data_IF_824956340490
#
_entry.id   IF_824956340490
#
_cell.length_a   1.000
_cell.length_b   1.000
_cell.length_c   1.000
_cell.angle_alpha   90.00
_cell.angle_beta   90.00
_cell.angle_gamma   90.00
#
_symmetry.space_group_name_H-M   'P 1'
#
loop_
_entity.id
_entity.type
_entity.pdbx_description
1 polymer ?
#
# COMPACT_ATOMS: atom_id res chain seq x y z
N UNK A 1 -22.17 7.81 15.24
CA UNK A 1 -20.88 8.10 15.50
C UNK A 1 -20.03 6.50 15.90
N UNK A 2 -19.32 5.97 15.09
CA UNK A 2 -18.65 4.46 15.27
C UNK A 2 -17.22 4.67 16.47
N UNK A 3 -17.68 3.64 17.29
CA UNK A 3 -17.23 3.47 18.55
C UNK A 3 -15.19 2.65 18.25
N UNK A 4 -14.70 2.76 17.09
CA UNK A 4 -14.08 2.16 16.49
C UNK A 4 -12.55 2.46 17.66
N UNK A 5 -11.86 1.71 18.23
CA UNK A 5 -11.71 1.17 19.26
C UNK A 5 -10.34 1.77 19.54
N UNK A 6 -10.40 2.40 20.99
CA UNK A 6 -9.30 3.02 21.83
C UNK A 6 -7.88 1.80 21.41
N UNK A 7 -8.43 0.84 21.25
CA UNK A 7 -7.43 -0.46 21.42
C UNK A 7 -6.54 -0.44 20.02
N UNK A 8 -7.01 -0.11 19.11
CA UNK A 8 -6.96 0.22 17.72
C UNK A 8 -5.51 1.54 17.82
N UNK A 9 -5.19 2.49 18.15
CA UNK A 9 -4.41 3.38 18.63
C UNK A 9 -2.79 3.34 18.41
N UNK A 10 -2.62 1.78 19.32
CA UNK A 10 -1.55 1.51 19.23
C UNK A 10 -1.13 0.35 18.29
N UNK A 11 0.06 0.69 17.54
CA UNK A 11 0.50 -0.06 16.37
C UNK A 11 1.24 -1.33 16.70
N UNK A 12 1.07 -2.45 16.78
CA UNK A 12 2.07 -3.12 16.59
C UNK A 12 3.62 -2.82 16.82
N UNK A 13 4.42 -3.25 17.40
CA UNK A 13 5.82 -3.24 17.29
C UNK A 13 6.59 -3.54 16.00
N UNK A 14 7.53 -2.57 15.08
CA UNK A 14 7.74 -2.44 13.70
C UNK A 14 8.76 -4.17 13.75
N UNK A 15 8.62 -4.56 12.60
CA UNK A 15 9.28 -6.05 12.40
C UNK A 15 9.75 -5.63 11.60
N UNK A 16 11.42 -6.07 11.74
CA UNK A 16 12.74 -5.62 11.15
C UNK A 16 12.40 -7.19 9.59
N UNK A 17 12.47 -6.21 8.72
CA UNK A 17 12.35 -7.67 7.26
C UNK A 17 14.02 -7.68 7.16
N UNK A 18 14.64 -6.58 6.56
CA UNK A 18 16.06 -6.62 6.36
C UNK A 18 16.66 -5.67 7.12
N UNK A 19 18.06 -5.18 6.82
CA UNK A 19 19.16 -4.21 7.67
C UNK A 19 18.36 -2.94 7.15
N UNK A 20 17.61 -3.02 5.95
CA UNK A 20 17.20 -1.01 5.21
C UNK A 20 15.49 -1.05 5.37
N UNK A 21 14.81 -2.47 5.73
CA UNK A 21 13.40 -2.11 5.71
C UNK A 21 12.94 -3.08 6.81
N UNK A 22 11.81 -2.13 7.52
CA UNK A 22 10.75 -2.62 8.50
C UNK A 22 9.31 -2.86 8.07
N UNK A 23 8.64 -3.37 8.19
CA UNK A 23 7.08 -3.97 8.69
C UNK A 23 6.42 -3.31 9.57
N UNK A 24 5.39 -2.16 9.70
CA UNK A 24 4.77 -1.48 10.80
C UNK A 24 3.39 -2.11 10.99
N UNK A 25 2.69 -2.36 9.86
CA UNK A 25 1.47 -2.90 9.91
C UNK A 25 1.52 -4.16 8.49
N UNK A 26 0.89 -5.31 8.80
CA UNK A 26 0.67 -6.18 7.86
C UNK A 26 0.56 -5.42 6.11
N UNK A 27 1.77 -5.92 5.45
CA UNK A 27 2.30 -5.17 3.56
C UNK A 27 2.50 -4.09 3.93
N UNK A 28 2.36 -3.37 5.11
CA UNK A 28 3.47 -1.82 5.35
C UNK A 28 4.96 -1.77 5.53
N UNK A 29 5.63 -1.73 4.19
CA UNK A 29 6.66 -1.68 4.34
C UNK A 29 7.33 -0.64 4.11
N UNK A 30 8.65 0.03 4.77
CA UNK A 30 8.87 1.06 5.24
C UNK A 30 10.43 1.35 5.17
N UNK A 31 11.07 2.28 4.52
CA UNK A 31 12.65 1.90 5.08
C UNK A 31 12.65 2.56 6.58
N UNK A 32 14.00 1.73 6.84
CA UNK A 32 14.00 1.99 8.37
C UNK A 32 14.10 3.55 8.66
N UNK A 33 13.30 3.96 9.57
CA UNK A 33 13.41 5.34 9.92
C UNK A 33 15.00 5.81 10.17
N UNK A 34 15.43 5.28 11.15
CA UNK A 34 16.77 5.97 11.43
C UNK A 34 18.24 6.14 10.14
N UNK A 35 17.69 5.80 8.92
CA UNK A 35 18.09 5.29 7.76
C UNK A 35 17.97 6.56 7.34
N UNK A 36 16.56 7.29 7.64
CA UNK A 36 15.79 8.64 6.81
C UNK A 36 16.08 10.30 7.52
N UNK A 37 17.44 10.64 7.55
CA UNK A 37 18.23 11.34 7.90
C UNK A 37 17.81 12.93 7.35
N UNK A 38 17.80 13.08 6.13
CA UNK A 38 17.41 14.19 4.89
C UNK A 38 16.40 14.50 4.58
N UNK A 39 15.35 13.07 4.55
CA UNK A 39 13.85 13.20 4.29
C UNK A 39 13.19 12.43 5.32
N UNK A 40 12.61 12.74 6.64
CA UNK A 40 12.30 12.08 7.57
C UNK A 40 11.04 11.76 6.86
N UNK A 41 10.85 10.59 7.89
CA UNK A 41 9.19 9.80 7.33
C UNK A 41 8.24 10.92 7.99
N UNK A 42 7.20 11.06 7.45
CA UNK A 42 5.77 11.67 7.70
C UNK A 42 5.42 11.32 9.17
N UNK A 43 5.34 11.71 9.94
CA UNK A 43 4.59 11.43 11.28
C UNK A 43 3.12 11.38 10.77
N UNK A 44 2.46 10.01 10.29
CA UNK A 44 1.09 10.00 10.42
C UNK A 44 0.49 8.83 11.38
N UNK A 45 -1.07 9.50 11.69
CA UNK A 45 -1.38 9.08 13.05
C UNK A 45 -1.86 7.51 12.21
N UNK A 46 -1.75 6.25 13.11
CA UNK A 46 -1.60 4.52 12.77
C UNK A 46 -3.09 4.56 11.97
N UNK A 47 -3.91 5.22 12.87
CA UNK A 47 -5.64 4.60 12.18
C UNK A 47 -5.57 5.29 10.64
N UNK A 48 -4.94 6.08 10.45
CA UNK A 48 -5.18 6.38 9.00
C UNK A 48 -4.59 5.84 8.18
N UNK A 49 -2.57 5.18 8.54
CA UNK A 49 -2.20 4.10 8.12
C UNK A 49 -3.41 3.44 7.65
N UNK A 50 -4.04 2.51 8.65
CA UNK A 50 -5.16 1.66 8.42
C UNK A 50 -5.83 1.68 7.81
N UNK A 51 -6.40 2.92 7.84
CA UNK A 51 -7.99 3.13 6.94
C UNK A 51 -7.06 2.88 5.35
N UNK A 52 -6.06 3.23 4.98
CA UNK A 52 -5.85 3.67 3.85
C UNK A 52 -5.32 2.15 2.91
N UNK A 53 -4.67 1.21 3.57
CA UNK A 53 -4.40 -0.38 3.56
C UNK A 53 -5.01 -1.00 3.60
N UNK A 54 -6.56 -0.91 4.80
CA UNK A 54 -7.85 -1.51 4.39
C UNK A 54 -8.42 -1.62 3.36
N UNK A 55 -8.33 -0.07 2.97
CA UNK A 55 -9.27 0.51 1.17
C UNK A 55 -8.57 -0.31 -0.17
N UNK A 56 -7.34 -0.84 0.58
CA UNK A 56 -6.45 -0.84 -1.22
C UNK A 56 -7.04 -1.74 -1.86
N UNK A 57 -7.38 -2.85 -1.58
CA UNK A 57 -8.28 -3.80 -2.48
C UNK A 57 -9.55 -3.81 -2.92
N UNK A 58 -10.45 -2.84 -2.25
CA UNK A 58 -11.70 -2.23 -2.54
C UNK A 58 -11.38 -0.77 -3.85
N UNK A 59 -10.17 -0.17 -3.39
CA UNK A 59 -9.77 0.65 -4.61
C UNK A 59 -8.88 0.10 -5.96
N UNK A 60 -8.28 -0.79 -5.53
CA UNK A 60 -7.45 -1.89 -6.84
C UNK A 60 -9.25 -2.25 -7.94
N UNK A 61 -9.99 -3.32 -7.18
CA UNK A 61 -10.82 -3.87 -7.67
C UNK A 61 -12.07 -2.59 -8.57
N UNK A 62 -12.25 -1.44 -7.73
CA UNK A 62 -12.62 -0.44 -8.48
C UNK A 62 -11.81 -0.03 -9.97
N UNK A 63 -10.57 0.20 -9.76
CA UNK A 63 -10.19 0.49 -10.75
C UNK A 63 -9.70 -0.39 -11.98
N UNK A 64 -9.62 -1.65 -11.43
CA UNK A 64 -10.05 -2.95 -12.55
C UNK A 64 -11.22 -2.84 -13.08
N UNK A 65 -12.39 -2.72 -12.27
CA UNK A 65 -13.62 -2.53 -12.94
C UNK A 65 -14.38 -1.29 -13.62
N UNK A 66 -13.37 0.15 -13.85
CA UNK A 66 -13.82 1.29 -14.14
C UNK A 66 -12.53 1.48 -15.60
N UNK A 67 -11.52 1.29 -15.20
CA UNK A 67 -9.84 1.73 -16.00
C UNK A 67 -9.39 0.22 -16.51
N UNK A 68 -9.84 -0.38 -16.18
CA UNK A 68 -8.25 -1.72 -16.76
C UNK A 68 -9.47 -2.94 -17.70
N UNK A 69 -9.71 -2.20 -18.61
CA UNK A 69 -10.13 -3.32 -20.05
C UNK A 69 -9.65 -4.42 -20.52
N UNK A 70 -8.65 -4.28 -19.91
CA UNK A 70 -7.25 -5.38 -20.00
C UNK A 70 -6.05 -5.59 -19.02
N UNK A 71 -5.72 -6.25 -18.99
CA UNK A 71 -4.51 -6.76 -17.67
C UNK A 71 -3.54 -7.50 -18.64
N UNK A 72 -2.41 -6.60 -18.85
CA UNK A 72 -1.13 -6.87 -19.55
C UNK A 72 -0.41 -7.81 -18.75
N UNK A 73 -0.04 -9.12 -18.83
CA UNK A 73 0.95 -9.99 -18.35
C UNK A 73 2.34 -8.94 -18.86
N UNK A 74 3.31 -9.00 -18.28
CA UNK A 74 4.89 -8.64 -18.56
C UNK A 74 5.43 -9.75 -19.12
N UNK A 75 5.48 -9.20 -20.37
CA UNK A 75 6.00 -10.33 -21.78
C UNK A 75 4.99 -10.58 -22.64
N UNK A 76 4.17 -9.99 -22.52
CA UNK A 76 2.77 -10.68 -23.51
C UNK A 76 2.40 -9.04 -24.33
N UNK A 77 1.80 -9.27 -25.55
CA UNK A 77 1.46 -8.50 -26.28
C UNK A 77 -0.64 -8.13 -25.61
N UNK A 78 -0.29 -6.66 -25.85
CA UNK A 78 -1.72 -6.44 -25.91
C UNK A 78 -2.82 -6.99 -26.66
N UNK A 79 -3.92 -7.80 -26.04
CA UNK A 79 -4.99 -8.74 -27.15
C UNK A 79 -5.45 -7.40 -27.45
N UNK A 80 -5.74 -6.15 -27.12
CA UNK A 80 -6.63 -5.66 -28.22
C UNK A 80 -5.48 -4.19 -28.44
N UNK A 81 -4.85 -4.20 -28.70
CA UNK A 81 -3.88 -3.62 -29.64
C UNK A 81 -3.82 -3.74 -31.12
N UNK A 82 -4.88 -3.44 -32.00
CA UNK A 82 -4.81 -3.44 -33.80
C UNK A 82 -3.54 -3.11 -34.15
N UNK A 83 -3.54 -4.26 -34.64
CA UNK A 83 -2.22 -4.43 -35.63
C UNK A 83 -2.04 -2.63 -36.71
N UNK A 84 -1.20 -1.92 -36.56
CA UNK A 84 -0.97 -1.26 -37.46
C UNK A 84 -0.70 -1.48 -38.84
N UNK A 85 -1.96 -0.73 -39.91
CA UNK A 85 -2.01 -1.44 -41.10
C UNK A 85 -0.70 -0.28 -41.67
#
# INVERSE_FOLDING_TARGET
MSVWRLGEQTPPPPRRITDTVVERLEHQYEVDPDLMQITPQQDMPVWDSRRIFDARWDHLDWMHAHFADEVLLAGEESETMEDPS
#
